data_IF_236432109235
#
_entry.id   IF_236432109235
#
_cell.length_a   1.000
_cell.length_b   1.000
_cell.length_c   1.000
_cell.angle_alpha   90.00
_cell.angle_beta   90.00
_cell.angle_gamma   90.00
#
_symmetry.space_group_name_H-M   'P 1'
#
loop_
_entity.id
_entity.type
_entity.pdbx_description
1 polymer ?
#
# COMPACT_ATOMS: atom_id res chain seq x y z
N UNK A 1 19.52 -22.38 -23.63
CA UNK A 1 20.19 -21.22 -24.10
C UNK A 1 18.74 -19.93 -23.28
N UNK A 2 17.54 -20.67 -22.91
CA UNK A 2 16.65 -19.62 -22.42
C UNK A 2 16.66 -19.14 -21.25
N UNK A 3 17.84 -19.71 -20.57
CA UNK A 3 18.19 -19.14 -18.86
C UNK A 3 19.30 -18.01 -19.08
N UNK A 4 19.93 -17.93 -19.97
CA UNK A 4 20.38 -17.10 -20.48
C UNK A 4 19.93 -15.48 -20.54
N UNK A 5 19.24 -15.60 -21.63
CA UNK A 5 17.46 -14.78 -22.08
C UNK A 5 16.76 -14.10 -21.09
N UNK A 6 16.33 -15.20 -19.71
CA UNK A 6 15.46 -14.21 -18.92
C UNK A 6 16.51 -13.07 -18.03
N UNK A 7 17.88 -13.84 -17.68
CA UNK A 7 18.60 -13.14 -16.80
C UNK A 7 18.80 -11.58 -17.39
N UNK A 8 19.20 -11.53 -18.57
CA UNK A 8 19.40 -10.34 -19.13
C UNK A 8 18.26 -9.40 -18.65
N UNK A 9 16.83 -10.01 -19.41
CA UNK A 9 15.86 -9.36 -19.59
C UNK A 9 15.19 -8.80 -18.01
N UNK A 10 15.43 -9.54 -17.10
CA UNK A 10 15.31 -9.54 -15.52
C UNK A 10 16.65 -8.09 -14.93
N UNK A 11 17.72 -8.02 -15.32
CA UNK A 11 18.59 -7.38 -14.96
C UNK A 11 17.79 -5.92 -15.47
N UNK A 12 17.71 -5.85 -16.92
CA UNK A 12 17.31 -4.87 -17.73
C UNK A 12 16.01 -3.89 -17.11
N UNK A 13 15.03 -4.96 -16.43
CA UNK A 13 13.93 -4.56 -16.05
C UNK A 13 14.06 -3.54 -14.69
N UNK A 14 14.65 -4.68 -13.93
CA UNK A 14 15.08 -4.34 -12.69
C UNK A 14 15.71 -2.50 -12.54
N UNK A 15 17.04 -2.85 -13.70
CA UNK A 15 17.39 -1.32 -13.70
C UNK A 15 16.86 -0.28 -14.20
N UNK A 16 15.70 -0.60 -15.40
CA UNK A 16 14.55 0.74 -15.45
C UNK A 16 13.88 0.69 -14.28
N UNK A 17 13.38 -0.06 -13.69
CA UNK A 17 12.90 0.11 -12.19
C UNK A 17 13.30 1.00 -10.94
N UNK A 18 14.61 1.22 -10.98
CA UNK A 18 15.44 1.54 -9.83
C UNK A 18 15.26 2.79 -10.41
N UNK A 19 15.91 3.14 -12.08
CA UNK A 19 16.14 4.75 -12.86
C UNK A 19 14.47 5.47 -12.64
N UNK A 20 13.52 4.76 -12.71
CA UNK A 20 11.66 5.65 -12.40
C UNK A 20 11.85 5.65 -11.18
N UNK A 21 12.20 4.45 -10.13
CA UNK A 21 12.45 5.66 -9.21
C UNK A 21 12.78 6.67 -8.73
N UNK A 22 14.03 6.50 -8.93
CA UNK A 22 14.94 7.71 -8.67
C UNK A 22 14.50 9.56 -9.42
N UNK A 23 13.76 8.94 -10.12
CA UNK A 23 13.39 10.05 -10.83
C UNK A 23 12.01 10.58 -10.45
N UNK A 24 11.00 9.55 -9.97
CA UNK A 24 9.79 10.03 -9.93
C UNK A 24 10.13 10.55 -8.23
N UNK A 25 11.01 10.45 -7.27
CA UNK A 25 11.62 11.05 -6.31
C UNK A 25 12.51 12.58 -6.24
N UNK A 26 13.32 12.48 -7.22
CA UNK A 26 14.11 13.62 -8.04
C UNK A 26 12.38 14.70 -8.15
N UNK A 27 11.66 14.50 -8.62
CA UNK A 27 10.49 15.06 -9.14
C UNK A 27 9.58 15.80 -8.27
N UNK A 28 9.23 14.68 -7.48
CA UNK A 28 8.39 14.25 -6.14
C UNK A 28 9.03 15.73 -4.88
N UNK A 29 10.35 15.95 -4.79
CA UNK A 29 11.53 16.54 -4.21
C UNK A 29 10.99 18.09 -4.59
N UNK A 30 10.90 18.29 -5.69
CA UNK A 30 10.84 19.87 -6.32
C UNK A 30 9.26 20.06 -5.95
N UNK A 31 8.15 19.12 -5.71
CA UNK A 31 7.19 19.68 -5.72
C UNK A 31 6.59 18.87 -4.50
N UNK A 32 6.65 19.75 -3.15
CA UNK A 32 6.74 19.42 -1.89
C UNK A 32 5.16 18.57 -1.26
N UNK A 33 4.03 19.71 -1.87
CA UNK A 33 2.71 19.29 -1.92
C UNK A 33 2.04 18.72 -3.12
N UNK A 34 2.62 17.58 -3.85
CA UNK A 34 2.59 16.30 -4.69
C UNK A 34 2.67 15.42 -3.77
N UNK A 35 1.33 14.91 -3.69
CA UNK A 35 0.96 13.24 -2.63
C UNK A 35 1.80 12.47 -3.93
N UNK A 36 2.73 10.69 -2.92
CA UNK A 36 2.70 9.93 -3.71
C UNK A 36 2.78 8.82 -3.20
N UNK A 37 2.17 7.78 -4.00
CA UNK A 37 1.43 6.31 -3.80
C UNK A 37 2.90 5.73 -4.21
N UNK A 38 3.30 4.86 -3.11
CA UNK A 38 5.02 3.97 -3.52
C UNK A 38 3.96 2.41 -2.97
N UNK A 39 4.00 1.61 -3.89
CA UNK A 39 3.18 0.17 -3.24
C UNK A 39 4.43 -0.77 -4.20
N UNK A 40 4.17 -2.13 -3.50
CA UNK A 40 4.86 -3.32 -4.16
C UNK A 40 6.15 -3.46 -4.60
N UNK A 41 6.77 -3.50 -5.60
CA UNK A 41 8.06 -2.95 -6.16
C UNK A 41 8.74 -1.97 -5.62
N UNK A 42 8.33 -1.27 -5.85
CA UNK A 42 8.57 0.50 -5.40
C UNK A 42 8.69 0.65 -3.70
N UNK A 43 8.25 -0.26 -2.97
CA UNK A 43 9.01 -0.17 -1.60
C UNK A 43 9.96 -0.91 -1.66
N UNK A 44 10.10 -2.31 -2.22
CA UNK A 44 11.38 -3.21 -2.17
C UNK A 44 12.58 -2.11 -2.81
N UNK A 45 12.56 -1.26 -3.95
CA UNK A 45 13.70 -0.37 -4.29
C UNK A 45 13.71 0.39 -2.89
N UNK A 46 13.23 0.98 -2.81
CA UNK A 46 13.12 1.77 -1.38
C UNK A 46 14.29 0.89 -0.39
N UNK A 47 13.81 -0.16 -0.14
CA UNK A 47 14.25 -1.07 1.45
C UNK A 47 15.64 -1.21 0.67
N UNK A 48 15.65 -1.53 -1.03
CA UNK A 48 16.99 -2.49 -1.51
C UNK A 48 18.52 -0.86 -0.87
N UNK A 49 17.67 0.53 -2.10
CA UNK A 49 18.45 1.87 -1.45
C UNK A 49 18.28 2.57 -0.25
N UNK A 50 17.98 1.82 1.16
CA UNK A 50 18.11 2.40 2.25
C UNK A 50 17.70 4.10 2.39
N UNK A 51 16.41 3.92 1.33
CA UNK A 51 15.63 5.61 0.86
C UNK A 51 14.48 5.85 2.27
N UNK A 52 13.91 4.50 2.60
CA UNK A 52 12.89 4.43 3.81
C UNK A 52 12.58 5.31 4.69
N UNK A 53 13.28 5.74 5.61
CA UNK A 53 13.90 7.12 6.72
C UNK A 53 14.21 8.44 5.80
N UNK A 54 14.15 8.47 4.81
CA UNK A 54 14.46 9.94 3.92
C UNK A 54 12.59 10.43 3.81
N UNK A 55 11.97 9.51 3.22
CA UNK A 55 10.69 10.25 3.05
C UNK A 55 10.02 10.78 4.05
N UNK A 56 9.47 12.21 3.49
CA UNK A 56 8.28 13.18 4.20
C UNK A 56 7.01 12.87 4.03
N UNK A 57 6.02 13.91 4.66
CA UNK A 57 4.60 13.68 4.56
C UNK A 57 3.75 13.13 3.74
N UNK A 58 4.44 13.75 2.18
CA UNK A 58 3.90 13.75 0.94
C UNK A 58 3.84 12.28 0.25
N UNK A 59 4.65 11.70 1.17
CA UNK A 59 4.25 10.24 0.67
C UNK A 59 3.59 9.20 1.27
N UNK A 60 2.63 8.57 0.69
CA UNK A 60 1.99 7.30 1.37
C UNK A 60 2.42 5.29 1.19
N UNK A 61 2.84 4.84 1.97
CA UNK A 61 3.50 3.15 1.87
C UNK A 61 2.39 2.31 2.11
N UNK A 62 2.31 1.32 1.49
CA UNK A 62 1.42 0.51 1.31
C UNK A 62 1.85 -1.00 1.54
N UNK A 63 3.03 -1.17 2.81
CA UNK A 63 3.81 -2.21 2.69
C UNK A 63 2.53 -3.76 3.46
N UNK A 64 2.46 -5.03 2.38
CA UNK A 64 2.45 -6.13 3.47
C UNK A 64 3.12 -6.41 4.78
N UNK A 65 3.27 -7.48 5.33
CA UNK A 65 4.97 -7.31 6.50
C UNK A 65 6.22 -8.17 6.06
N UNK A 66 6.03 -8.49 4.87
CA UNK A 66 7.22 -8.70 4.40
C UNK A 66 8.40 -7.74 3.96
N UNK A 67 6.94 -6.73 3.03
CA UNK A 67 7.44 -5.51 2.42
C UNK A 67 7.99 -4.61 3.76
N UNK A 68 7.42 -4.31 4.70
CA UNK A 68 7.59 -3.40 5.90
C UNK A 68 8.82 -4.52 6.16
N UNK A 69 9.30 -5.59 6.91
CA UNK A 69 10.16 -6.30 6.87
C UNK A 69 11.83 -6.28 6.48
N UNK A 70 11.44 -5.78 4.66
CA UNK A 70 12.52 -4.86 4.24
C UNK A 70 12.64 -3.82 4.35
N UNK A 71 12.09 -3.00 4.77
CA UNK A 71 11.97 -1.61 4.60
C UNK A 71 12.55 -1.06 6.08
N UNK A 72 12.02 -1.66 7.30
CA UNK A 72 12.10 -1.73 8.48
C UNK A 72 13.57 -1.94 9.45
N UNK A 73 13.60 -3.63 8.63
CA UNK A 73 15.07 -4.23 9.00
C UNK A 73 14.77 -5.26 9.71
N UNK A 74 13.61 -4.94 10.30
CA UNK A 74 13.10 -6.16 11.42
C UNK A 74 12.19 -7.51 10.80
N UNK A 75 12.55 -8.49 11.35
CA UNK A 75 12.13 -9.51 10.92
C UNK A 75 10.74 -9.55 10.88
N UNK A 76 9.82 -10.27 10.05
CA UNK A 76 7.90 -10.68 9.98
C UNK A 76 7.59 -10.94 11.10
N UNK A 77 8.02 -11.94 12.05
CA UNK A 77 7.80 -12.19 13.26
C UNK A 77 7.31 -11.37 14.41
N UNK A 78 8.47 -10.23 14.44
CA UNK A 78 9.01 -9.22 14.85
C UNK A 78 7.49 -8.38 15.06
N UNK A 79 7.34 -7.43 13.21
CA UNK A 79 6.47 -6.94 12.97
C UNK A 79 5.07 -7.71 13.53
N UNK A 80 4.56 -8.57 13.00
CA UNK A 80 3.20 -9.62 13.56
C UNK A 80 3.14 -9.74 14.70
N UNK A 81 3.58 -9.43 15.94
CA UNK A 81 3.92 -9.47 17.26
C UNK A 81 3.74 -8.45 17.87
N UNK A 82 4.13 -7.26 16.86
CA UNK A 82 3.44 -5.66 17.42
C UNK A 82 3.59 -4.67 16.26
N UNK A 83 2.62 -4.93 15.47
CA UNK A 83 2.15 -4.30 14.43
C UNK A 83 2.05 -2.53 14.70
N UNK A 84 1.96 -2.43 15.92
CA UNK A 84 1.30 -0.83 16.37
C UNK A 84 2.98 -0.23 16.75
N UNK A 85 3.50 -0.74 17.04
CA UNK A 85 5.06 -0.34 17.31
C UNK A 85 5.59 -0.72 16.00
N UNK A 86 5.27 -1.20 15.07
CA UNK A 86 6.38 -1.45 13.92
C UNK A 86 6.07 -0.10 12.64
N UNK A 87 4.41 0.54 13.10
CA UNK A 87 4.15 1.68 12.38
C UNK A 87 4.25 2.94 13.12
N UNK A 88 4.18 2.56 14.53
CA UNK A 88 4.31 4.27 15.07
C UNK A 88 5.54 4.59 15.58
N UNK A 89 6.24 3.48 15.89
CA UNK A 89 7.83 3.32 15.65
C UNK A 89 8.78 3.74 14.48
N UNK A 90 8.28 4.25 13.35
CA UNK A 90 9.15 4.06 11.71
C UNK A 90 9.73 5.48 12.06
N UNK A 91 10.61 5.63 10.84
CA UNK A 91 11.95 6.49 10.87
C UNK A 91 11.17 7.36 9.99
N UNK A 92 10.70 7.13 9.04
CA UNK A 92 10.00 7.85 7.97
C UNK A 92 8.78 8.80 8.29
N UNK A 93 8.78 10.18 7.61
CA UNK A 93 7.68 11.20 7.68
C UNK A 93 6.45 10.28 7.02
N UNK A 94 6.49 9.34 6.43
CA UNK A 94 5.12 9.21 5.54
C UNK A 94 4.10 8.55 6.39
N UNK A 95 2.83 8.21 5.46
CA UNK A 95 2.03 8.18 6.38
C UNK A 95 1.93 6.02 5.83
N UNK A 96 2.18 5.18 6.63
CA UNK A 96 1.58 3.76 6.31
C UNK A 96 0.71 3.22 6.76
N UNK A 97 0.47 2.48 5.07
CA UNK A 97 -0.64 1.46 5.38
C UNK A 97 0.08 -0.06 5.61
N UNK A 98 -0.32 -0.47 6.72
CA UNK A 98 0.39 -1.73 7.27
C UNK A 98 -0.42 -2.64 6.45
N UNK A 99 -0.70 -3.63 5.68
CA UNK A 99 -1.54 -4.54 5.10
C UNK A 99 -1.19 -5.61 5.79
N UNK A 100 -2.14 -6.18 6.52
CA UNK A 100 -2.77 -7.91 7.11
C UNK A 100 -3.99 -8.01 7.12
N UNK A 101 -4.52 -8.99 7.77
CA UNK A 101 -5.82 -9.31 8.58
C UNK A 101 -6.89 -7.93 8.80
N UNK A 102 -5.57 -7.29 9.90
CA UNK A 102 -6.40 -5.94 10.55
C UNK A 102 -5.18 -4.78 9.45
N UNK A 103 -5.87 -4.29 8.68
CA UNK A 103 -4.77 -3.48 8.43
C UNK A 103 -4.66 -2.24 9.44
N UNK A 104 -3.22 -1.52 9.26
CA UNK A 104 -2.94 -0.22 9.88
C UNK A 104 -2.16 0.80 9.38
N UNK A 105 -3.06 2.10 9.56
CA UNK A 105 -2.68 3.32 9.13
C UNK A 105 -2.49 4.22 10.52
N UNK A 106 -0.89 4.85 9.80
CA UNK A 106 -0.40 5.58 10.52
C UNK A 106 0.44 6.53 10.31
N UNK A 107 0.87 7.73 10.76
CA UNK A 107 1.47 8.96 10.43
C UNK A 107 2.89 8.96 11.20
N UNK A 108 3.11 8.14 12.27
CA UNK A 108 3.89 8.14 13.43
C UNK A 108 3.18 8.63 14.68
N UNK A 109 2.26 10.04 14.58
CA UNK A 109 1.68 10.92 15.44
C UNK A 109 0.04 10.11 15.92
N UNK A 110 -0.02 9.39 14.66
CA UNK A 110 -1.43 8.58 15.08
C UNK A 110 -1.69 7.43 14.57
N UNK A 111 -2.57 6.57 14.98
CA UNK A 111 -2.72 5.19 14.44
C UNK A 111 -4.63 5.42 14.21
N UNK A 112 -4.62 4.79 13.18
CA UNK A 112 -6.25 3.72 12.58
C UNK A 112 -5.84 2.58 12.29
N UNK A 113 -6.93 1.61 13.61
CA UNK A 113 -6.71 0.11 12.97
C UNK A 113 -8.19 0.19 12.13
N UNK A 114 -8.15 -0.69 10.68
CA UNK A 114 -9.19 -1.12 10.49
C UNK A 114 -9.95 -2.70 10.59
N UNK A 115 -10.89 -1.64 10.87
CA UNK A 115 -12.23 -3.12 11.47
C UNK A 115 -12.74 -3.79 10.02
N UNK A 116 -12.95 -3.35 9.15
CA UNK A 116 -13.78 -3.73 7.41
C UNK A 116 -12.70 -4.40 7.35
N UNK A 117 -14.17 -5.63 6.40
CA UNK A 117 -13.05 -6.30 5.77
C UNK A 117 -13.13 -7.97 5.66
N UNK A 118 -12.72 -8.46 5.27
CA UNK A 118 -12.86 -10.28 5.40
C UNK A 118 -11.69 -10.96 4.53
N UNK A 119 -11.48 -12.31 4.58
CA UNK A 119 -10.50 -12.69 3.86
C UNK A 119 -10.75 -12.91 1.91
N UNK A 120 -12.20 -11.81 1.63
CA UNK A 120 -12.02 -11.90 -0.13
C UNK A 120 -11.05 -11.17 -0.09
N UNK A 121 -10.65 -9.92 0.31
CA UNK A 121 -9.52 -9.39 -0.19
C UNK A 121 -7.78 -9.69 0.11
N UNK A 122 -7.97 -11.23 0.25
CA UNK A 122 -6.95 -11.95 0.40
C UNK A 122 -6.96 -12.57 -1.35
N UNK A 123 -7.49 -11.74 -2.53
CA UNK A 123 -7.15 -11.97 -3.85
C UNK A 123 -5.93 -11.19 -4.85
N UNK A 124 -5.35 -12.17 -5.86
CA UNK A 124 -4.41 -10.99 -6.24
C UNK A 124 -4.64 -10.08 -6.83
N UNK A 125 -4.38 -8.61 -7.24
CA UNK A 125 -4.61 -7.37 -7.25
C UNK A 125 -5.14 -6.26 -6.56
N UNK A 126 -5.87 -7.42 -5.40
CA UNK A 126 -6.53 -6.38 -4.19
C UNK A 126 -5.41 -5.15 -3.81
N UNK A 127 -4.22 -5.36 -3.79
CA UNK A 127 -3.31 -4.06 -3.76
C UNK A 127 -3.20 -3.25 -4.08
N UNK A 128 -3.42 -3.78 -5.22
CA UNK A 128 -3.56 -2.53 -5.94
C UNK A 128 -4.18 -1.25 -6.12
N UNK A 129 -5.51 -2.09 -6.05
CA UNK A 129 -6.98 -1.60 -6.52
C UNK A 129 -6.89 -0.67 -5.36
N UNK A 130 -6.59 -1.40 -3.76
CA UNK A 130 -6.03 -0.11 -2.52
C UNK A 130 -5.28 1.23 -2.82
N UNK A 131 -4.19 0.87 -3.74
CA UNK A 131 -3.28 1.77 -3.58
C UNK A 131 -4.19 2.96 -4.83
N UNK A 132 -5.06 2.35 -5.69
CA UNK A 132 -5.51 2.84 -7.21
C UNK A 132 -6.40 4.09 -6.41
N UNK A 133 -7.24 3.81 -5.08
CA UNK A 133 -8.01 4.21 -4.18
C UNK A 133 -7.64 4.95 -3.31
N UNK A 134 -6.64 4.92 -2.57
CA UNK A 134 -5.70 6.02 -2.23
C UNK A 134 -5.51 7.53 -2.84
N UNK A 135 -4.57 6.51 -4.23
CA UNK A 135 -4.04 7.90 -5.27
C UNK A 135 -5.44 8.83 -5.40
N UNK A 136 -6.30 7.81 -6.06
CA UNK A 136 -8.00 8.64 -6.71
C UNK A 136 -7.89 9.87 -5.38
N UNK A 137 -8.14 9.14 -4.04
CA UNK A 137 -8.79 10.49 -3.01
C UNK A 137 -7.81 11.48 -3.10
N UNK A 138 -6.25 11.09 -2.61
CA UNK A 138 -5.66 11.99 -2.61
C UNK A 138 -5.22 12.92 -4.25
N UNK A 139 -6.09 12.59 -5.04
CA UNK A 139 -6.49 13.26 -6.42
C UNK A 139 -7.53 14.56 -6.33
N UNK A 140 -8.42 13.76 -5.42
CA UNK A 140 -9.50 14.64 -5.00
C UNK A 140 -8.96 16.26 -3.59
N UNK A 141 -7.58 16.22 -3.80
CA UNK A 141 -7.16 16.61 -2.43
C UNK A 141 -7.66 16.27 -0.82
N UNK A 142 -7.91 14.94 -0.64
CA UNK A 142 -7.88 14.51 0.46
C UNK A 142 -6.79 14.64 1.37
N UNK A 143 -6.05 14.53 2.42
CA UNK A 143 -5.03 14.56 3.32
C UNK A 143 -4.25 13.02 3.06
N UNK A 144 -2.71 12.74 2.98
CA UNK A 144 -2.54 11.72 3.33
C UNK A 144 -3.24 10.59 3.97
N UNK A 145 -3.35 11.05 5.70
CA UNK A 145 -4.30 10.28 6.52
C UNK A 145 -6.06 10.18 6.19
N UNK A 146 -6.38 11.14 5.70
CA UNK A 146 -7.74 11.27 5.46
C UNK A 146 -7.57 9.98 3.99
N UNK A 147 -7.08 10.00 2.93
CA UNK A 147 -7.15 9.60 1.59
C UNK A 147 -6.97 7.37 2.38
N UNK A 148 -5.51 7.83 2.82
CA UNK A 148 -5.10 6.57 3.70
C UNK A 148 -6.29 5.33 3.90
N UNK A 149 -7.20 6.02 5.44
CA UNK A 149 -7.76 5.98 6.11
C UNK A 149 -9.41 5.48 5.28
N UNK A 150 -9.79 6.10 4.62
CA UNK A 150 -10.89 6.55 3.74
C UNK A 150 -11.05 5.15 2.73
N UNK A 151 -9.69 4.95 2.28
CA UNK A 151 -9.22 3.70 1.29
C UNK A 151 -9.61 2.45 2.02
N UNK A 152 -8.91 2.54 2.89
CA UNK A 152 -8.74 1.24 3.40
C UNK A 152 -10.11 0.90 4.16
N UNK A 153 -10.71 1.49 4.75
CA UNK A 153 -12.36 1.57 5.15
C UNK A 153 -13.06 0.87 4.06
N UNK A 154 -12.97 1.81 3.28
CA UNK A 154 -13.84 1.40 1.74
C UNK A 154 -13.92 0.38 1.23
N UNK A 155 -12.48 -0.23 1.07
CA UNK A 155 -11.63 -1.32 0.62
C UNK A 155 -12.34 -2.64 1.43
N UNK A 156 -12.12 -2.52 2.89
CA UNK A 156 -12.76 -3.85 3.65
C UNK A 156 -14.48 -3.68 3.02
N UNK A 157 -14.94 -2.36 3.40
CA UNK A 157 -16.86 -2.72 3.15
C UNK A 157 -17.47 -3.88 1.58
N UNK A 158 -15.99 -3.09 0.55
CA UNK A 158 -15.96 -3.71 -0.59
C UNK A 158 -16.35 -5.39 -0.62
N UNK A 159 -15.74 -5.49 0.53
CA UNK A 159 -15.34 -7.19 0.46
C UNK A 159 -16.33 -7.97 1.21
N UNK A 160 -17.04 -6.86 2.42
CA UNK A 160 -18.34 -6.97 3.24
C UNK A 160 -19.59 -7.10 2.05
N UNK A 161 -19.97 -6.21 1.53
CA UNK A 161 -20.82 -6.29 0.79
C UNK A 161 -20.57 -7.34 -0.54
N UNK A 162 -19.75 -7.55 -0.76
CA UNK A 162 -20.03 -8.83 -2.13
C UNK A 162 -20.03 -9.92 -1.33
N UNK A 163 -19.66 -10.33 -0.12
CA UNK A 163 -20.10 -11.53 0.48
C UNK A 163 -21.21 -11.62 0.71
N UNK A 164 -22.42 -10.93 0.86
CA UNK A 164 -23.93 -10.46 1.15
C UNK A 164 -24.60 -11.93 -0.23
N UNK A 165 -23.53 -11.83 -0.79
CA UNK A 165 -24.23 -12.96 -2.78
C UNK A 165 -23.35 -13.58 -3.03
N UNK A 166 -21.57 -13.26 -2.81
CA UNK A 166 -21.31 -14.48 -3.18
C UNK A 166 -19.96 -14.95 -2.12
N UNK A 167 -19.63 -16.45 -2.00
CA UNK A 167 -18.72 -16.62 -1.45
C UNK A 167 -17.39 -15.79 -1.27
N UNK A 168 -16.37 -15.52 -0.26
CA UNK A 168 -15.46 -15.15 -0.40
C UNK A 168 -14.04 -15.58 -1.04
N UNK A 169 -13.87 -16.58 -1.34
CA UNK A 169 -12.91 -17.59 -2.27
C UNK A 169 -13.20 -16.85 -3.70
N UNK A 170 -14.48 -16.52 -4.17
CA UNK A 170 -15.37 -16.00 -5.57
C UNK A 170 -14.25 -14.75 -6.08
N UNK A 171 -14.00 -14.00 -4.92
CA UNK A 171 -13.44 -12.54 -5.37
C UNK A 171 -12.64 -12.42 -6.39
N UNK A 172 -12.44 -11.56 -7.13
CA UNK A 172 -11.60 -11.19 -7.83
C UNK A 172 -11.30 -8.99 -7.79
N UNK A 173 -10.21 -8.88 -7.94
CA UNK A 173 -9.78 -7.38 -7.67
C UNK A 173 -11.01 -6.93 -8.22
N UNK A 174 -11.10 -6.60 -9.75
CA UNK A 174 -12.42 -6.13 -10.03
C UNK A 174 -13.46 -6.21 -9.82
N UNK A 175 -13.82 -6.82 -9.05
CA UNK A 175 -15.26 -7.23 -8.20
C UNK A 175 -14.85 -6.31 -7.18
N UNK A 176 -14.44 -5.80 -6.52
CA UNK A 176 -13.81 -4.55 -5.82
C UNK A 176 -14.47 -3.16 -6.39
N UNK A 177 -13.56 -3.39 -7.74
CA UNK A 177 -14.33 -2.13 -8.58
C UNK A 177 -15.34 -1.77 -8.19
N UNK A 178 -16.26 -2.77 -8.96
CA UNK A 178 -17.38 -2.84 -9.29
C UNK A 178 -18.31 -3.21 -7.99
N UNK A 179 -17.71 -2.85 -6.36
CA UNK A 179 -18.47 -2.85 -5.43
C UNK A 179 -18.53 -1.53 -4.95
N UNK A 180 -17.18 -0.73 -4.89
CA UNK A 180 -16.82 0.56 -4.75
C UNK A 180 -18.57 2.14 -4.97
N UNK A 181 -19.02 1.61 -5.94
CA UNK A 181 -20.26 2.60 -5.85
C UNK A 181 -21.41 1.95 -5.12
N UNK A 182 -21.85 0.70 -4.92
CA UNK A 182 -22.46 0.15 -3.58
C UNK A 182 -22.19 0.27 -2.24
N UNK A 183 -21.29 0.92 -1.98
CA UNK A 183 -20.77 0.90 -0.68
C UNK A 183 -21.56 2.62 -0.18
N UNK A 184 -22.60 2.29 0.66
CA UNK A 184 -23.25 3.34 1.69
C UNK A 184 -24.79 3.68 0.40
N UNK A 185 -24.68 3.08 -0.39
CA UNK A 185 -26.16 3.60 -1.55
C UNK A 185 -27.36 2.78 -0.57
N UNK A 186 -27.57 2.25 0.11
CA UNK A 186 -29.20 1.63 0.91
C UNK A 186 -29.12 2.93 2.24
N UNK A 187 -29.11 4.34 1.11
CA UNK A 187 -30.09 5.39 2.01
C UNK A 187 -30.75 5.88 1.33
#
# INVERSE_FOLDING_TARGET
>A
DEKYYSFERDFVIEAGAERLLDLVLQEAKKLPELPVVIDADGLNLLAKKGLYSTLGRQYVLTPHLREMSRLSGKSVQEIADDMTSAVMGQQAGATIVLKDARTLVSDGDWLYINLSGNSALSTGGSGDVLSGMIGGLLAQGCTQRTAATLAVYMHGLTAEQYCESAPPHCMLARDILEMIPKIGGNS
#
